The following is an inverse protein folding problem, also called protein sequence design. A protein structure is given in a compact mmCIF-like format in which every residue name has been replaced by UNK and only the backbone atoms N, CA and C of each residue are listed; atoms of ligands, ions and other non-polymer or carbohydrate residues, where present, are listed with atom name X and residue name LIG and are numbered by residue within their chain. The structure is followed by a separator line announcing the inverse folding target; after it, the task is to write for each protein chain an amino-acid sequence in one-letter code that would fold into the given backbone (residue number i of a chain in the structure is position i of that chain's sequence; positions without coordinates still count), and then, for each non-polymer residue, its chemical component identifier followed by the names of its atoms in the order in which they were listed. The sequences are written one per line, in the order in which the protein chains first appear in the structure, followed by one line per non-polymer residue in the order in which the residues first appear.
data_IF_428420378288
#
_entry.id   IF_428420378288
#
_cell.length_a   1.000
_cell.length_b   1.000
_cell.length_c   1.000
_cell.angle_alpha   90.00
_cell.angle_beta   90.00
_cell.angle_gamma   90.00
#
_symmetry.space_group_name_H-M   'P 1'
#
loop_
_entity.id
_entity.type
_entity.pdbx_description
1 polymer ?
#
# COMPACT_ATOMS: atom_id res chain seq x y z
N UNK A 1 -42.52 -3.11 -10.44
CA UNK A 1 -41.44 -3.21 -9.53
C UNK A 1 -40.58 -3.15 -9.98
N UNK A 2 -39.67 -2.07 -9.46
CA UNK A 2 -38.21 -1.60 -9.74
C UNK A 2 -37.54 -3.12 -9.73
N UNK A 3 -36.57 -3.53 -10.29
CA UNK A 3 -35.55 -4.10 -9.58
C UNK A 3 -34.44 -3.78 -8.82
N UNK A 4 -34.69 -4.29 -7.64
CA UNK A 4 -33.46 -4.03 -6.48
C UNK A 4 -32.28 -4.20 -7.16
N UNK A 5 -31.83 -3.47 -7.19
CA UNK A 5 -30.50 -3.14 -7.63
C UNK A 5 -29.29 -4.03 -6.55
N UNK A 6 -28.19 -4.26 -7.40
CA UNK A 6 -27.17 -4.71 -6.24
C UNK A 6 -26.81 -3.80 -5.19
N UNK A 7 -26.27 -3.72 -4.04
CA UNK A 7 -25.71 -2.74 -3.47
C UNK A 7 -24.92 -2.02 -3.74
N UNK A 8 -24.08 -2.27 -4.51
CA UNK A 8 -22.44 -2.06 -4.73
C UNK A 8 -23.12 -0.74 -6.59
N UNK A 9 -24.20 -1.15 -7.22
CA UNK A 9 -24.52 -0.48 -8.07
C UNK A 9 -25.28 0.79 -7.44
N UNK A 10 -26.11 0.63 -6.12
CA UNK A 10 -26.60 1.70 -5.44
C UNK A 10 -25.91 2.70 -4.96
N UNK A 11 -24.58 1.96 -4.71
CA UNK A 11 -23.27 3.12 -3.62
C UNK A 11 -22.97 3.95 -4.88
N UNK A 12 -22.57 3.09 -6.26
CA UNK A 12 -22.41 3.88 -7.42
C UNK A 12 -23.25 5.27 -7.95
N UNK A 13 -24.31 4.64 -8.07
CA UNK A 13 -25.81 5.88 -8.37
C UNK A 13 -25.44 6.67 -7.01
N UNK A 14 -25.47 6.50 -5.57
CA UNK A 14 -25.56 7.28 -4.86
C UNK A 14 -24.47 8.71 -5.02
N UNK A 15 -23.42 8.27 -5.21
CA UNK A 15 -22.34 8.79 -5.33
C UNK A 15 -21.98 9.31 -6.93
N UNK A 16 -22.73 8.95 -7.75
CA UNK A 16 -22.40 10.01 -8.89
C UNK A 16 -23.60 10.85 -9.04
N UNK A 17 -24.59 10.76 -8.22
CA UNK A 17 -26.50 11.73 -7.42
C UNK A 17 -25.63 12.67 -6.71
N UNK A 18 -24.74 12.43 -5.98
CA UNK A 18 -24.05 13.89 -4.96
C UNK A 18 -22.74 14.50 -5.99
N UNK A 19 -22.37 14.12 -6.86
CA UNK A 19 -21.79 14.70 -7.32
C UNK A 19 -22.30 15.11 -9.08
N UNK A 20 -23.55 14.91 -9.09
CA UNK A 20 -24.38 15.64 -10.21
C UNK A 20 -24.06 17.34 -9.99
N UNK A 21 -25.06 17.53 -11.16
CA UNK A 21 -25.46 19.26 -11.00
C UNK A 21 -26.21 19.52 -9.86
N UNK A 22 -27.37 18.88 -9.58
CA UNK A 22 -27.82 19.16 -7.98
C UNK A 22 -27.34 18.08 -7.01
N UNK A 23 -26.06 18.31 -7.17
CA UNK A 23 -25.68 17.49 -5.76
C UNK A 23 -25.30 17.96 -4.28
N UNK A 24 -24.47 17.45 -3.71
CA UNK A 24 -24.18 18.12 -2.23
C UNK A 24 -22.85 19.03 -3.07
N UNK A 25 -22.76 20.34 -2.59
CA UNK A 25 -21.79 21.36 -2.83
C UNK A 25 -20.60 21.17 -2.72
N UNK A 26 -20.30 20.31 -1.46
CA UNK A 26 -19.36 19.41 -0.56
C UNK A 26 -18.19 18.55 -1.54
N UNK A 27 -19.13 17.71 -1.85
CA UNK A 27 -19.05 16.61 -2.96
C UNK A 27 -18.43 17.15 -3.99
N UNK A 28 -19.28 17.68 -4.43
CA UNK A 28 -18.62 18.65 -5.73
C UNK A 28 -17.38 19.78 -6.65
N UNK A 29 -17.27 20.16 -4.80
CA UNK A 29 -15.60 20.66 -4.93
C UNK A 29 -14.48 19.67 -4.51
N UNK A 30 -14.75 18.12 -4.49
CA UNK A 30 -13.56 17.64 -4.18
C UNK A 30 -12.31 16.78 -5.07
N UNK A 31 -11.38 17.27 -5.06
CA UNK A 31 -10.28 16.10 -6.24
C UNK A 31 -9.88 15.02 -5.29
N UNK A 32 -8.90 14.42 -6.12
CA UNK A 32 -8.24 13.42 -5.69
C UNK A 32 -7.24 14.04 -4.77
N UNK A 33 -6.88 15.34 -4.89
CA UNK A 33 -5.47 15.20 -3.56
C UNK A 33 -6.45 16.52 -2.88
N UNK A 34 -7.68 16.78 -2.63
CA UNK A 34 -8.07 17.38 -1.93
C UNK A 34 -8.85 16.09 -0.66
N UNK A 35 -9.16 14.54 -0.95
CA UNK A 35 -9.73 13.26 -0.55
C UNK A 35 -8.86 12.36 0.10
N UNK A 36 -7.00 12.61 -0.48
CA UNK A 36 -6.33 11.78 -0.53
C UNK A 36 -6.29 10.79 1.02
N UNK A 37 -6.19 11.80 1.78
CA UNK A 37 -6.15 11.62 3.03
C UNK A 37 -6.82 10.70 3.67
N UNK A 38 -8.51 10.90 3.51
CA UNK A 38 -9.19 10.65 3.75
C UNK A 38 -8.71 9.04 4.17
N UNK A 39 -8.95 8.60 2.88
CA UNK A 39 -8.71 6.92 2.43
C UNK A 39 -7.68 6.50 3.25
N UNK A 40 -6.26 7.38 4.21
CA UNK A 40 -5.80 7.32 5.05
C UNK A 40 -5.95 6.83 6.54
N UNK A 41 -7.27 8.14 6.84
CA UNK A 41 -7.58 7.88 8.23
C UNK A 41 -8.72 6.68 8.23
N UNK A 42 -9.16 6.56 7.59
CA UNK A 42 -10.14 4.99 6.85
C UNK A 42 -9.34 4.03 7.50
N UNK A 43 -8.14 3.76 7.11
CA UNK A 43 -7.06 3.04 6.80
C UNK A 43 -6.88 2.92 8.43
N UNK A 44 -6.74 3.90 9.09
CA UNK A 44 -6.18 3.94 10.61
C UNK A 44 -7.10 3.59 11.78
N UNK A 45 -8.76 3.51 11.61
CA UNK A 45 -9.82 2.99 12.25
C UNK A 45 -10.12 1.94 11.95
N UNK A 46 -10.16 1.59 10.44
CA UNK A 46 -10.13 0.20 10.11
C UNK A 46 -9.31 -0.78 10.92
N UNK A 47 -8.04 -0.08 11.21
CA UNK A 47 -6.68 -1.10 11.96
C UNK A 47 -7.12 -0.94 13.57
N UNK A 48 -7.66 0.04 14.13
CA UNK A 48 -8.34 0.08 15.44
C UNK A 48 -9.59 -1.00 15.70
N UNK A 49 -10.47 -1.34 14.84
CA UNK A 49 -11.53 -1.74 14.88
C UNK A 49 -10.97 -3.27 15.01
N UNK A 50 -10.38 -3.79 14.24
CA UNK A 50 -9.33 -4.72 13.87
C UNK A 50 -8.93 -5.71 14.76
N UNK A 51 -7.60 -4.89 15.49
CA UNK A 51 -7.32 -4.67 16.93
C UNK A 51 -8.34 -4.52 18.00
N UNK A 52 -9.27 -3.85 18.11
CA UNK A 52 -10.51 -4.18 19.44
C UNK A 52 -10.96 -5.45 19.00
N UNK A 53 -10.98 -6.29 18.42
CA UNK A 53 -12.48 -6.96 17.68
C UNK A 53 -13.52 -6.35 17.62
N UNK A 54 -13.73 -5.67 17.03
CA UNK A 54 -15.10 -5.16 17.20
C UNK A 54 -15.68 -5.03 15.48
N UNK A 55 -16.52 -5.91 15.11
CA UNK A 55 -16.47 -6.30 14.48
C UNK A 55 -17.84 -5.49 13.39
N UNK A 56 -18.41 -4.20 14.49
CA UNK A 56 -19.53 -3.58 14.02
C UNK A 56 -19.07 -2.16 13.45
N UNK A 57 -17.86 -2.06 13.96
CA UNK A 57 -16.82 -0.70 13.63
C UNK A 57 -16.32 -1.27 12.32
N UNK A 58 -15.48 -2.22 12.57
CA UNK A 58 -14.80 -3.10 11.20
C UNK A 58 -15.61 -3.17 9.78
N UNK A 59 -16.79 -3.18 10.31
CA UNK A 59 -18.12 -3.10 8.93
C UNK A 59 -18.25 -1.57 8.84
N UNK A 60 -17.89 -1.03 9.13
CA UNK A 60 -18.55 0.04 8.90
C UNK A 60 -17.17 1.19 8.74
N UNK A 61 -15.75 0.90 9.22
CA UNK A 61 -14.67 0.98 8.06
C UNK A 61 -14.16 0.87 7.04
N UNK A 62 -14.50 -0.80 6.88
CA UNK A 62 -14.62 -1.06 5.76
C UNK A 62 -15.90 -0.49 4.41
N UNK A 63 -16.85 -0.19 5.00
CA UNK A 63 -17.93 1.11 4.22
C UNK A 63 -16.91 2.19 3.83
N UNK A 64 -16.37 3.06 4.53
CA UNK A 64 -16.25 4.07 4.17
C UNK A 64 -14.84 4.24 3.65
N UNK A 65 -13.60 2.86 3.67
CA UNK A 65 -12.22 3.00 3.03
C UNK A 65 -13.18 2.89 1.34
N UNK A 66 -14.30 1.84 1.50
CA UNK A 66 -14.93 1.34 -0.13
C UNK A 66 -15.31 2.56 -0.93
N UNK A 67 -16.22 3.52 0.15
CA UNK A 67 -16.59 5.03 -0.19
C UNK A 67 -15.27 6.00 -0.54
N UNK A 68 -14.21 5.95 -0.24
CA UNK A 68 -13.02 6.68 -0.88
C UNK A 68 -12.16 5.98 -2.45
N UNK A 69 -12.68 4.41 -2.36
CA UNK A 69 -12.27 3.81 -3.74
C UNK A 69 -13.37 4.27 -4.75
N UNK A 70 -15.05 4.58 -4.76
CA UNK A 70 -15.80 4.75 -5.50
C UNK A 70 -15.84 6.28 -5.77
N UNK A 71 -15.94 7.16 -4.67
CA UNK A 71 -15.22 8.24 -4.64
C UNK A 71 -14.32 8.63 -5.88
N UNK A 72 -13.04 7.59 -5.79
CA UNK A 72 -12.07 8.30 -6.57
C UNK A 72 -12.20 7.80 -8.12
N UNK A 73 -12.92 6.54 -8.00
CA UNK A 73 -13.24 6.12 -9.02
C UNK A 73 -14.60 7.06 -10.13
N UNK A 74 -15.38 7.72 -9.14
CA UNK A 74 -16.16 8.78 -9.98
C UNK A 74 -15.73 9.79 -10.26
N UNK A 75 -14.66 10.41 -9.69
CA UNK A 75 -14.23 11.68 -10.04
C UNK A 75 -13.14 11.13 -11.19
N UNK A 76 -12.52 10.34 -11.17
CA UNK A 76 -11.97 10.12 -12.40
C UNK A 76 -12.79 9.53 -13.66
N UNK A 77 -13.87 9.04 -14.12
CA UNK A 77 -15.36 8.65 -14.39
C UNK A 77 -15.13 10.24 -14.96
N UNK A 78 -15.76 11.66 -14.23
CA UNK A 78 -15.95 12.50 -14.59
C UNK A 78 -14.83 13.19 -15.89
N UNK A 79 -13.61 12.88 -15.46
CA UNK A 79 -12.13 13.60 -16.41
C UNK A 79 -12.63 12.51 -17.25
N UNK A 80 -13.20 11.18 -17.59
CA UNK A 80 -12.96 10.68 -18.93
C UNK A 80 -11.67 9.53 -18.61
N UNK A 81 -11.19 9.52 -17.75
CA UNK A 81 -9.77 8.96 -17.59
C UNK A 81 -9.74 6.76 -17.13
N UNK A 82 -10.78 7.08 -16.62
CA UNK A 82 -11.12 5.54 -16.13
C UNK A 82 -12.19 5.18 -14.74
N UNK A 83 -13.47 4.53 -14.74
CA UNK A 83 -14.16 4.33 -14.46
C UNK A 83 -14.53 3.44 -12.81
N UNK A 84 -14.92 2.43 -12.05
CA UNK A 84 -15.48 1.93 -11.11
C UNK A 84 -14.98 0.52 -11.90
N UNK A 85 -16.01 0.23 -12.71
CA UNK A 85 -15.15 -1.40 -13.44
C UNK A 85 -14.32 -1.70 -13.87
N UNK A 86 -14.33 -0.76 -14.45
CA UNK A 86 -11.90 -0.60 -14.85
C UNK A 86 -11.01 -0.75 -13.70
N UNK A 87 -11.80 -0.17 -12.52
CA UNK A 87 -10.74 -0.73 -11.16
C UNK A 87 -11.12 -2.04 -10.29
N UNK A 88 -12.54 -2.09 -10.89
CA UNK A 88 -12.62 -3.67 -10.28
C UNK A 88 -12.21 -4.65 -11.50
N UNK A 89 -12.13 -4.50 -12.32
CA UNK A 89 -11.76 -5.52 -13.62
C UNK A 89 -10.00 -5.60 -13.40
N UNK A 90 -9.11 -4.68 -13.10
CA UNK A 90 -7.88 -4.50 -13.00
C UNK A 90 -7.54 -5.00 -11.73
N UNK A 91 -8.33 -4.90 -10.62
CA UNK A 91 -7.49 -5.86 -9.47
C UNK A 91 -7.98 -7.55 -9.64
N UNK A 92 -9.16 -7.66 -10.21
CA UNK A 92 -9.67 -9.21 -10.50
C UNK A 92 -8.94 -9.95 -11.63
N UNK A 93 -8.50 -9.41 -12.33
CA UNK A 93 -7.36 -9.76 -13.55
C UNK A 93 -6.17 -10.00 -13.02
N UNK A 94 -5.58 -8.95 -11.72
CA UNK A 94 -4.69 -8.93 -11.27
C UNK A 94 -4.38 -9.93 -10.25
N UNK A 95 -5.12 -10.46 -9.52
CA UNK A 95 -5.84 -11.76 -8.51
C UNK A 95 -5.60 -12.79 -9.87
N UNK A 96 -6.34 -13.16 -10.41
CA UNK A 96 -6.34 -14.59 -11.13
C UNK A 96 -4.81 -14.75 -11.31
N UNK A 97 -4.26 -13.79 -12.16
CA UNK A 97 -3.08 -13.70 -12.81
C UNK A 97 -2.15 -14.38 -11.70
N UNK A 98 -2.04 -13.79 -10.91
CA UNK A 98 -1.21 -13.49 -9.14
C UNK A 98 -1.03 -15.23 -8.76
N UNK A 99 -2.72 -15.60 -9.26
CA UNK A 99 -3.13 -17.21 -8.46
C UNK A 99 -2.62 -18.36 -9.32
N UNK A 100 -2.04 -18.85 -9.76
CA UNK A 100 -2.31 -19.28 -11.24
C UNK A 100 -2.43 -20.68 -10.28
N UNK A 101 -1.97 -21.26 -9.40
CA UNK A 101 -1.94 -22.30 -8.53
C UNK A 101 -3.67 -22.70 -8.01
N UNK A 102 -4.53 -21.48 -8.07
CA UNK A 102 -6.06 -21.52 -7.99
C UNK A 102 -6.80 -21.05 -9.39
N UNK A 103 -6.53 -20.73 -10.52
CA UNK A 103 -6.65 -20.26 -11.41
C UNK A 103 -6.48 -20.75 -12.29
N UNK A 104 -5.30 -21.68 -12.53
CA UNK A 104 -4.31 -22.44 -13.74
C UNK A 104 -3.95 -23.90 -12.92
N UNK A 105 -2.97 -24.15 -13.75
CA UNK A 105 -2.34 -25.32 -13.84
C UNK A 105 -1.01 -25.44 -12.96
N UNK A 106 -1.05 -24.27 -12.37
CA UNK A 106 0.51 -24.33 -11.30
C UNK A 106 0.52 -24.79 -10.30
N UNK A 107 1.57 -25.65 -9.21
CA UNK A 107 0.87 -26.53 -8.05
C UNK A 107 1.96 -25.65 -7.17
N UNK A 108 1.76 -25.26 -6.12
CA UNK A 108 2.49 -24.47 -5.25
C UNK A 108 2.29 -25.35 -3.09
N UNK A 109 3.53 -25.82 -2.57
CA UNK A 109 3.61 -26.87 -1.84
C UNK A 109 3.31 -25.80 -0.46
N UNK A 110 3.76 -24.48 -0.70
CA UNK A 110 3.25 -23.93 0.97
C UNK A 110 3.24 -22.56 0.55
N UNK A 111 3.46 -22.12 1.85
CA UNK A 111 3.39 -20.12 1.59
C UNK A 111 4.38 -19.42 0.82
N UNK A 112 5.41 -20.16 1.39
CA UNK A 112 7.13 -19.83 0.91
C UNK A 112 7.17 -19.79 -0.86
N UNK A 113 6.79 -21.24 -1.33
CA UNK A 113 6.32 -21.18 -3.03
C UNK A 113 5.40 -20.55 -3.16
N UNK A 114 4.47 -20.01 -3.00
CA UNK A 114 3.14 -18.90 -3.27
C UNK A 114 4.23 -17.79 -3.35
N UNK A 115 4.96 -17.03 -2.54
CA UNK A 115 6.01 -15.86 -1.95
C UNK A 115 6.65 -15.75 -2.97
N UNK A 116 7.29 -16.99 -3.24
CA UNK A 116 8.55 -16.58 -4.51
C UNK A 116 7.81 -17.06 -6.11
N UNK A 117 6.84 -17.77 -6.35
CA UNK A 117 5.79 -17.37 -7.16
C UNK A 117 5.21 -16.05 -7.99
N UNK A 118 5.07 -15.00 -6.65
CA UNK A 118 4.02 -14.28 -7.02
C UNK A 118 5.20 -12.99 -7.14
N UNK A 119 6.43 -13.34 -6.12
CA UNK A 119 8.01 -12.15 -6.93
C UNK A 119 7.95 -12.54 -8.46
N UNK A 120 8.13 -13.55 -8.70
CA UNK A 120 8.47 -13.65 -10.20
C UNK A 120 7.17 -13.27 -11.10
N UNK A 121 6.45 -13.21 -10.86
CA UNK A 121 4.95 -12.73 -11.65
C UNK A 121 5.15 -10.85 -11.44
N UNK A 122 5.15 -10.65 -10.48
CA UNK A 122 5.57 -9.21 -9.96
C UNK A 122 6.43 -8.60 -11.18
N UNK A 123 8.15 -9.30 -11.40
CA UNK A 123 8.72 -8.79 -12.20
C UNK A 123 8.40 -8.70 -13.56
N UNK A 124 7.70 -9.85 -13.83
CA UNK A 124 7.49 -10.20 -15.65
C UNK A 124 6.51 -9.14 -15.78
N UNK A 125 5.67 -8.72 -14.92
CA UNK A 125 4.14 -7.68 -15.01
C UNK A 125 5.01 -5.93 -15.08
N UNK A 126 5.98 -5.99 -15.00
CA UNK A 126 6.94 -4.55 -14.99
C UNK A 126 7.50 -4.02 -15.96
N UNK A 127 8.20 -5.64 -16.48
CA UNK A 127 8.96 -5.49 -17.35
C UNK A 127 8.31 -4.75 -18.69
N UNK A 128 9.04 -3.50 -19.56
CA UNK A 128 9.13 -2.87 -20.45
C UNK A 128 7.87 -1.99 -20.49
N UNK A 129 6.76 -1.72 -19.18
CA UNK A 129 6.01 -0.94 -19.05
C UNK A 129 6.55 0.73 -18.02
N UNK A 130 5.74 1.67 -18.58
CA UNK A 130 5.77 2.88 -17.93
C UNK A 130 6.37 2.97 -16.57
N UNK A 131 5.66 1.76 -16.22
CA UNK A 131 6.01 1.83 -14.87
C UNK A 131 7.05 0.95 -14.46
N UNK A 132 8.21 0.35 -15.28
CA UNK A 132 8.75 -0.33 -14.71
C UNK A 132 9.97 -0.19 -13.79
N UNK A 133 10.35 -1.15 -12.51
CA UNK A 133 11.04 -0.59 -11.90
C UNK A 133 12.47 -1.16 -12.74
N UNK A 134 13.26 -0.03 -12.34
CA UNK A 134 14.54 -0.22 -12.19
C UNK A 134 15.79 -0.25 -10.89
N UNK A 135 14.90 -0.55 -9.89
CA UNK A 135 15.26 -1.03 -8.55
C UNK A 135 14.84 -1.69 -7.95
N UNK A 136 15.09 -2.69 -6.87
CA UNK A 136 14.67 -3.14 -5.84
C UNK A 136 13.67 -2.45 -5.01
N UNK A 137 14.25 -0.95 -4.61
CA UNK A 137 13.32 -0.45 -3.91
C UNK A 137 12.58 0.75 -4.47
N UNK A 138 11.86 0.33 -5.85
CA UNK A 138 11.17 0.88 -6.65
C UNK A 138 9.85 0.76 -6.47
N UNK A 139 8.55 1.65 -5.91
CA UNK A 139 7.56 1.07 -5.53
C UNK A 139 7.39 0.94 -3.92
N UNK A 140 8.30 1.54 -2.98
CA UNK A 140 8.36 1.50 -1.32
C UNK A 140 7.48 3.50 -1.76
N UNK A 141 6.18 3.32 -1.23
CA UNK A 141 5.59 4.59 -0.91
C UNK A 141 6.37 5.49 0.21
N UNK A 142 6.40 6.68 -0.70
CA UNK A 142 6.83 8.19 -0.27
C UNK A 142 6.61 8.64 1.26
N UNK A 143 4.91 8.31 1.59
CA UNK A 143 4.26 8.64 2.54
C UNK A 143 4.20 7.56 3.35
N UNK A 144 4.52 6.52 3.21
CA UNK A 144 4.50 5.90 4.48
C UNK A 144 4.94 6.35 5.76
N UNK A 145 4.48 5.94 7.13
CA UNK A 145 5.09 6.26 8.01
C UNK A 145 6.67 5.45 8.48
N UNK A 146 7.22 6.55 8.45
CA UNK A 146 8.60 6.37 8.35
C UNK A 146 9.60 4.91 9.10
N UNK A 147 8.56 4.51 10.13
CA UNK A 147 9.08 2.98 10.29
C UNK A 147 8.56 2.01 9.62
N UNK A 148 7.41 1.99 9.27
CA UNK A 148 6.80 1.11 8.01
C UNK A 148 7.69 1.04 6.68
N UNK A 149 8.27 2.75 6.20
CA UNK A 149 9.36 2.74 5.02
C UNK A 149 10.70 1.78 5.08
N UNK A 150 11.07 2.46 6.95
CA UNK A 150 12.31 2.15 6.90
C UNK A 150 12.44 0.10 7.13
N UNK A 151 11.21 -0.45 7.49
CA UNK A 151 10.90 -1.81 7.20
C UNK A 151 11.17 -2.22 6.29
N UNK A 152 10.22 -1.58 5.20
CA UNK A 152 10.10 -2.12 3.72
C UNK A 152 11.20 -2.24 3.14
N UNK A 153 12.31 -1.34 3.30
CA UNK A 153 13.25 -0.28 2.80
C UNK A 153 14.30 -1.67 3.46
N UNK A 154 14.38 -1.90 4.66
CA UNK A 154 15.43 -3.05 5.27
C UNK A 154 15.16 -4.19 4.25
N UNK A 155 14.07 -5.05 4.57
CA UNK A 155 13.09 -6.10 3.68
C UNK A 155 13.69 -6.10 2.37
N UNK A 156 13.71 -5.44 1.48
CA UNK A 156 13.93 -5.48 -0.01
C UNK A 156 15.25 -5.55 -0.08
N UNK A 157 16.05 -5.06 0.93
CA UNK A 157 17.59 -4.32 0.78
C UNK A 157 18.12 -6.43 1.53
N UNK A 158 17.34 -6.85 2.50
CA UNK A 158 17.86 -8.66 2.80
C UNK A 158 17.64 -8.94 1.85
N UNK A 159 16.83 -8.90 0.92
CA UNK A 159 16.28 -9.56 -0.15
C UNK A 159 17.18 -9.70 -1.40
N UNK A 160 17.51 -8.62 -1.55
CA UNK A 160 18.31 -8.37 -2.39
C UNK A 160 19.90 -8.74 -1.76
N UNK A 161 20.23 -9.43 -0.63
CA UNK A 161 21.43 -9.42 -0.08
C UNK A 161 22.86 -7.94 0.06
N UNK A 162 21.70 -7.23 -0.11
CA UNK A 162 22.57 -5.47 0.45
C UNK A 162 22.78 -5.37 2.00
N UNK A 163 22.11 -5.85 2.50
CA UNK A 163 22.08 -6.21 4.26
C UNK A 163 22.53 -7.94 4.32
N UNK A 164 23.14 -7.64 5.61
CA UNK A 164 23.04 -9.29 6.02
C UNK A 164 21.77 -9.54 6.79
N UNK A 165 21.85 -10.99 6.61
CA UNK A 165 20.35 -11.79 7.14
C UNK A 165 20.30 -11.26 9.01
N UNK A 166 19.45 -10.34 9.59
CA UNK A 166 19.29 -10.28 11.05
C UNK A 166 19.45 -11.19 11.71
N UNK A 167 20.23 -10.99 12.76
CA UNK A 167 19.86 -11.74 14.10
C UNK A 167 18.80 -12.22 14.66
N UNK A 168 17.68 -13.19 14.57
CA UNK A 168 16.40 -13.30 15.45
C UNK A 168 16.77 -12.64 16.85
N UNK A 169 16.23 -11.61 17.41
CA UNK A 169 16.30 -11.35 18.60
C UNK A 169 15.15 -11.43 19.18
N UNK A 170 15.22 -12.17 21.22
CA UNK A 170 14.24 -12.88 21.43
C UNK A 170 13.21 -12.15 22.28
N UNK A 171 14.11 -10.93 22.89
CA UNK A 171 13.97 -9.52 23.71
C UNK A 171 12.77 -9.24 22.99
N UNK A 172 11.77 -8.74 22.18
CA UNK A 172 10.82 -8.36 21.94
C UNK A 172 10.27 -6.98 22.84
N UNK A 173 10.17 -7.00 23.88
CA UNK A 173 9.68 -6.24 24.79
C UNK A 173 10.98 -4.96 25.29
N UNK A 174 12.26 -5.49 25.28
CA UNK A 174 13.45 -4.46 24.89
C UNK A 174 14.03 -3.82 23.90
N UNK A 175 13.59 -4.64 22.39
CA UNK A 175 13.83 -3.56 21.81
C UNK A 175 12.63 -2.69 21.36
N UNK A 176 11.18 -3.12 22.04
CA UNK A 176 10.30 -2.04 21.90
C UNK A 176 10.46 -0.61 22.77
N UNK A 177 11.09 -0.75 24.03
CA UNK A 177 11.58 -0.12 25.06
C UNK A 177 12.73 0.76 24.56
N UNK A 178 13.42 0.31 23.97
CA UNK A 178 14.89 0.78 23.24
C UNK A 178 13.98 1.85 22.25
N UNK A 179 13.29 1.48 20.93
CA UNK A 179 12.51 2.25 20.37
C UNK A 179 11.94 3.77 21.19
N UNK A 180 11.20 3.34 22.23
CA UNK A 180 10.44 3.87 23.16
C UNK A 180 11.75 5.15 23.75
N UNK A 181 12.43 4.80 23.59
CA UNK A 181 13.48 6.09 24.48
C UNK A 181 13.96 6.30 23.39
N UNK A 182 14.29 5.84 22.30
CA UNK A 182 14.69 7.10 21.01
C UNK A 182 13.77 7.81 20.80
N UNK A 183 12.35 7.99 20.97
CA UNK A 183 11.59 8.70 20.71
C UNK A 183 11.32 9.91 21.87
N UNK A 184 11.69 9.66 23.18
CA UNK A 184 11.67 10.51 24.30
C UNK A 184 13.00 11.34 23.89
N UNK A 185 13.81 10.30 23.56
CA UNK A 185 15.20 11.17 23.49
C UNK A 185 15.17 12.56 22.19
N UNK A 186 14.36 12.08 21.56
CA UNK A 186 14.23 13.11 20.46
C UNK A 186 13.06 14.62 20.65
N UNK A 187 12.08 13.80 21.70
CA UNK A 187 11.09 14.88 22.24
C UNK A 187 11.76 15.81 22.68
N UNK A 188 12.69 15.75 23.58
CA UNK A 188 13.50 16.25 24.59
C UNK A 188 14.22 17.22 24.15
N UNK A 189 14.78 17.09 22.45
CA UNK A 189 15.69 17.94 21.71
C UNK A 189 15.09 18.88 21.46
N UNK A 190 13.64 18.44 20.97
CA UNK A 190 12.09 19.80 20.49
C UNK A 190 12.30 19.09 18.80
N UNK A 191 12.47 17.76 18.76
CA UNK A 191 12.57 16.72 17.44
C UNK A 191 11.67 15.81 17.34
N UNK A 192 11.10 16.04 16.22
CA UNK A 192 10.30 14.94 15.66
C UNK A 192 11.19 13.72 15.08
N UNK A 193 10.83 12.73 16.11
CA UNK A 193 11.46 11.40 15.86
C UNK A 193 11.09 10.44 14.89
N UNK A 194 9.51 10.96 14.11
CA UNK A 194 9.34 10.83 12.24
C UNK A 194 9.65 11.25 11.52
N UNK A 195 10.43 12.92 11.87
CA UNK A 195 10.54 13.31 10.66
C UNK A 195 12.76 12.82 10.56
N UNK A 196 13.38 12.35 11.30
CA UNK A 196 14.39 12.30 11.77
C UNK A 196 14.84 10.34 10.84
N UNK A 197 13.53 9.85 11.23
CA UNK A 197 13.75 8.38 10.74
C UNK A 197 13.48 8.49 9.54
N UNK A 198 12.86 9.57 8.84
CA UNK A 198 12.49 9.61 7.66
C UNK A 198 13.19 10.06 6.99
N UNK A 199 14.44 10.83 7.39
CA UNK A 199 15.82 11.64 6.54
C UNK A 199 16.32 10.48 6.53
N UNK A 200 16.79 9.47 7.62
CA UNK A 200 17.77 9.16 7.58
C UNK A 200 17.38 8.07 6.72
N UNK A 201 16.02 7.51 6.80
CA UNK A 201 15.89 6.20 6.08
C UNK A 201 15.78 6.72 4.62
N UNK A 202 15.74 7.59 4.19
CA UNK A 202 16.13 8.27 2.64
C UNK A 202 18.09 8.29 2.44
N UNK A 203 18.26 8.62 3.63
CA UNK A 203 20.36 8.60 3.40
C UNK A 203 20.22 6.79 3.24
N UNK A 204 19.89 6.12 3.60
CA UNK A 204 19.99 4.92 4.03
C UNK A 204 19.63 4.17 2.40
N UNK A 205 18.47 4.90 1.79
CA UNK A 205 18.10 4.49 0.60
C UNK A 205 18.90 4.53 -0.58
N UNK A 206 19.39 6.33 -0.34
CA UNK A 206 20.72 6.17 -1.25
C UNK A 206 21.52 5.38 -1.62
N UNK A 207 22.49 5.06 -0.35
CA UNK A 207 23.60 4.09 -0.19
C UNK A 207 23.39 2.85 -1.08
N UNK A 208 21.85 2.38 0.03
CA UNK A 208 21.64 1.11 -1.01
C UNK A 208 21.26 0.98 -2.18
N UNK A 209 20.92 1.80 -2.99
CA UNK A 209 20.71 2.42 -4.35
C UNK A 209 22.16 2.49 -5.26
N UNK A 210 23.11 2.80 -4.57
CA UNK A 210 24.41 2.63 -4.80
C UNK A 210 24.91 1.52 -5.41
N UNK A 211 25.06 1.16 -3.76
CA UNK A 211 25.20 -0.62 -3.96
C UNK A 211 24.74 -1.63 -5.11
N UNK A 212 23.13 -1.19 -4.91
CA UNK A 212 22.22 -2.35 -5.84
C UNK A 212 23.35 -2.35 -7.86
N UNK A 213 23.09 -0.74 -7.55
CA UNK A 213 23.71 -0.73 -9.03
C UNK A 213 25.40 -1.36 -9.34
N UNK A 214 25.96 -0.79 -7.85
CA UNK A 214 27.73 -1.37 -8.32
C UNK A 214 27.61 -3.09 -8.70
N UNK A 215 26.68 -3.27 -7.90
CA UNK A 215 26.50 -5.00 -8.33
C UNK A 215 26.00 -5.18 -9.37
N UNK A 216 24.99 -4.72 -10.25
CA UNK A 216 24.81 -5.06 -11.33
C UNK A 216 25.74 -4.80 -12.42
N UNK A 217 26.49 -3.53 -12.50
CA UNK A 217 28.13 -3.43 -13.06
C UNK A 217 28.79 -4.10 -12.70
N UNK A 218 29.04 -5.21 -11.99
CA UNK A 218 30.45 -6.01 -11.26
C UNK A 218 29.56 -7.93 -11.93
N UNK A 219 30.00 -8.42 -12.90
CA UNK A 219 29.21 -9.59 -13.26
C UNK A 219 29.95 -10.63 -12.40
N UNK A 220 29.06 -11.57 -12.05
CA UNK A 220 29.42 -12.85 -11.02
C UNK A 220 30.31 -13.48 -11.78
N UNK A 221 31.76 -13.64 -11.49
CA UNK A 221 32.47 -14.37 -11.60
C UNK A 221 31.88 -15.89 -11.56
#
# INVERSE_FOLDING_TARGET
MTPKLKPMDDLRRVMARLRGVDGCPWDLEQDHKSIRFNAVEEVYELVDAIEADDDVEMLEELGDLLLQVVFHAQIAEERGAFDFDRVAQGITEKLIRRHPHVFGTAKVKDVGGVWKQWDAIKQVEKTGKTNERKSAFDGIPRHLPALMRAHELVKKARNQGLLPKGRKCRAKRKLGEEMFRLVQKAQANGWQAEALLRVETKRCEKVLRKKEKARQLTPRA
#
